data_IF_882530159039
#
_entry.id   IF_882530159039
#
_cell.length_a   1.000
_cell.length_b   1.000
_cell.length_c   1.000
_cell.angle_alpha   90.00
_cell.angle_beta   90.00
_cell.angle_gamma   90.00
#
_symmetry.space_group_name_H-M   'P 1'
#
loop_
_entity.id
_entity.type
_entity.pdbx_description
1 polymer ?
#
# COMPACT_ATOMS: atom_id res chain seq x y z
N UNK A 1 12.35 -19.12 30.20
CA UNK A 1 13.22 -18.30 28.97
C UNK A 1 12.90 -18.50 27.47
N UNK A 2 12.94 -19.71 26.84
CA UNK A 2 12.40 -19.74 25.79
C UNK A 2 10.79 -18.94 25.24
N UNK A 3 10.48 -19.03 26.10
CA UNK A 3 8.53 -18.19 26.14
C UNK A 3 8.64 -16.91 25.97
N UNK A 4 9.42 -15.97 26.96
CA UNK A 4 10.69 -14.60 26.84
C UNK A 4 11.18 -14.44 25.25
N UNK A 5 11.83 -15.21 24.84
CA UNK A 5 12.47 -15.27 23.58
C UNK A 5 11.22 -15.09 22.24
N UNK A 6 10.66 -16.50 22.27
CA UNK A 6 9.19 -16.45 21.46
C UNK A 6 8.74 -14.90 21.09
N UNK A 7 8.45 -14.45 22.11
CA UNK A 7 7.32 -13.14 22.59
C UNK A 7 8.31 -12.08 21.93
N UNK A 8 9.46 -12.10 21.89
CA UNK A 8 10.57 -11.11 21.72
C UNK A 8 10.35 -10.81 20.15
N UNK A 9 10.44 -12.52 19.30
CA UNK A 9 10.56 -12.70 18.10
C UNK A 9 9.45 -12.15 17.54
N UNK A 10 8.27 -12.63 17.73
CA UNK A 10 7.06 -12.20 17.48
C UNK A 10 6.41 -10.55 17.32
N UNK A 11 6.99 -9.66 18.45
CA UNK A 11 7.25 -8.39 18.52
C UNK A 11 7.98 -7.98 17.32
N UNK A 12 9.38 -8.35 16.66
CA UNK A 12 9.99 -8.06 15.79
C UNK A 12 9.18 -7.98 14.21
N UNK A 13 8.34 -9.03 14.22
CA UNK A 13 7.73 -9.18 13.23
C UNK A 13 6.82 -8.39 12.61
N UNK A 14 6.50 -7.54 13.15
CA UNK A 14 5.14 -6.46 13.14
C UNK A 14 6.05 -5.04 12.54
N UNK A 15 6.86 -4.86 12.98
CA UNK A 15 7.56 -3.43 12.69
C UNK A 15 7.65 -3.36 10.86
N UNK A 16 7.72 -4.11 10.20
CA UNK A 16 8.20 -3.87 8.99
C UNK A 16 7.42 -3.57 7.93
N UNK A 17 5.90 -2.65 8.21
CA UNK A 17 5.00 -2.56 7.18
C UNK A 17 5.64 -0.90 7.53
N UNK A 18 6.16 -0.62 6.45
CA UNK A 18 5.77 0.93 6.68
C UNK A 18 4.90 1.54 5.52
N UNK A 19 4.02 2.36 5.47
CA UNK A 19 3.50 3.20 4.60
C UNK A 19 3.87 3.34 3.70
N UNK A 20 3.60 3.04 2.27
CA UNK A 20 4.16 3.41 1.04
C UNK A 20 3.48 4.94 1.10
N UNK A 21 4.65 6.24 1.05
CA UNK A 21 3.89 7.42 1.04
C UNK A 21 4.39 8.42 -0.58
N UNK A 22 3.71 8.83 -1.32
CA UNK A 22 4.03 9.44 -2.80
C UNK A 22 5.21 10.67 -2.60
N UNK A 23 6.09 10.36 -1.25
CA UNK A 23 6.95 11.15 -1.13
C UNK A 23 8.59 10.08 -1.00
N UNK A 24 8.62 9.41 -1.27
CA UNK A 24 9.48 7.99 -1.01
C UNK A 24 9.35 7.56 -2.50
N UNK A 25 10.88 7.56 -2.81
CA UNK A 25 11.43 7.12 -4.29
C UNK A 25 12.11 5.74 -4.06
N UNK A 26 11.91 4.52 -4.79
CA UNK A 26 12.36 3.44 -4.83
C UNK A 26 13.56 3.52 -5.23
N UNK A 27 15.12 2.83 -5.14
CA UNK A 27 16.37 3.55 -5.15
C UNK A 27 16.35 2.52 -6.78
N UNK A 28 15.17 1.47 -7.57
CA UNK A 28 14.95 1.27 -8.72
C UNK A 28 14.32 2.36 -9.77
N UNK A 29 13.78 3.22 -9.05
CA UNK A 29 13.66 4.43 -9.85
C UNK A 29 14.26 5.47 -9.81
N UNK A 30 15.80 5.78 -9.48
CA UNK A 30 17.01 6.27 -9.94
C UNK A 30 17.25 5.90 -11.75
N UNK A 31 17.35 7.19 -12.46
CA UNK A 31 17.82 7.18 -13.62
C UNK A 31 16.68 7.24 -14.50
N UNK A 32 15.49 6.77 -14.38
CA UNK A 32 14.13 7.28 -14.97
C UNK A 32 13.97 8.10 -15.59
N UNK A 33 13.69 8.46 -16.92
CA UNK A 33 13.19 9.75 -17.27
C UNK A 33 12.04 9.77 -17.11
N UNK A 34 11.17 10.99 -16.86
CA UNK A 34 9.94 11.13 -16.85
C UNK A 34 9.54 12.43 -17.42
N UNK A 35 8.05 12.45 -18.14
CA UNK A 35 7.71 13.81 -18.65
C UNK A 35 6.55 14.90 -17.38
N UNK A 36 7.56 15.85 -17.38
CA UNK A 36 6.34 16.86 -16.20
C UNK A 36 5.58 18.40 -17.16
N UNK A 37 4.25 17.81 -16.75
CA UNK A 37 3.42 19.33 -17.26
C UNK A 37 2.66 19.81 -16.01
N UNK A 38 2.40 20.99 -16.16
CA UNK A 38 1.07 21.73 -15.25
C UNK A 38 -0.14 21.75 -15.75
N UNK A 39 -0.62 22.02 -14.48
CA UNK A 39 -2.09 22.35 -14.80
C UNK A 39 -3.24 22.41 -13.84
N UNK A 40 -4.16 22.82 -14.06
CA UNK A 40 -4.98 22.79 -13.14
C UNK A 40 -6.24 21.71 -12.52
N UNK A 41 -6.58 21.58 -11.22
CA UNK A 41 -7.64 20.59 -10.90
C UNK A 41 -8.66 20.91 -11.19
N UNK A 42 -9.75 20.46 -11.96
CA UNK A 42 -10.75 20.68 -12.36
C UNK A 42 -11.64 20.07 -11.62
N UNK A 43 -11.75 18.62 -11.16
CA UNK A 43 -12.84 18.17 -10.26
C UNK A 43 -11.64 17.23 -9.65
N UNK A 44 -12.54 16.53 -8.48
CA UNK A 44 -11.67 15.34 -7.54
C UNK A 44 -13.22 14.24 -7.38
N UNK A 45 -12.86 13.22 -6.96
CA UNK A 45 -13.68 12.60 -6.55
C UNK A 45 -13.55 11.59 -5.85
N UNK A 46 -13.97 10.90 -4.69
CA UNK A 46 -13.49 9.67 -3.67
C UNK A 46 -13.53 8.98 -4.65
N UNK A 47 -12.64 7.44 -4.18
CA UNK A 47 -12.55 6.54 -4.95
C UNK A 47 -12.20 5.53 -3.49
N UNK A 48 -12.80 4.16 -3.75
CA UNK A 48 -12.25 3.28 -2.88
C UNK A 48 -10.84 2.39 -3.35
N UNK A 49 -9.92 2.30 -3.06
CA UNK A 49 -9.04 1.07 -3.30
C UNK A 49 -8.68 -0.26 -2.81
N UNK A 50 -9.13 -0.91 -3.44
CA UNK A 50 -9.80 -2.51 -3.02
C UNK A 50 -7.89 -2.95 -2.16
N UNK A 51 -8.44 -3.77 -1.42
CA UNK A 51 -7.78 -4.22 -0.41
C UNK A 51 -6.43 -5.26 -1.57
N UNK A 52 -4.85 -5.48 -0.90
CA UNK A 52 -4.13 -6.30 -1.79
C UNK A 52 -4.43 -7.86 -1.05
N UNK A 53 -4.40 -8.30 -2.18
CA UNK A 53 -4.33 -10.49 -2.30
C UNK A 53 -3.26 -10.40 -2.34
N UNK A 54 -2.00 -10.22 -1.61
CA UNK A 54 -0.27 -10.80 -2.53
C UNK A 54 -0.07 -12.34 -2.09
N UNK A 55 -1.44 -12.87 -1.38
CA UNK A 55 -1.01 -14.00 -0.39
C UNK A 55 -0.45 -14.33 0.84
N UNK A 56 0.47 -13.20 1.28
CA UNK A 56 1.15 -12.91 2.62
C UNK A 56 0.25 -13.40 3.52
N UNK A 57 -0.45 -13.10 3.97
CA UNK A 57 -1.65 -12.91 4.77
C UNK A 57 -2.37 -14.07 4.93
N UNK A 58 -2.72 -15.32 3.85
CA UNK A 58 -2.92 -16.57 3.29
C UNK A 58 -2.31 -17.61 3.66
N UNK A 59 -0.80 -17.38 3.22
CA UNK A 59 0.21 -17.84 3.88
C UNK A 59 0.68 -17.94 5.09
N UNK A 60 0.82 -16.81 5.82
CA UNK A 60 0.89 -16.62 7.38
C UNK A 60 0.18 -17.60 8.08
N UNK A 61 -1.11 -16.85 7.71
CA UNK A 61 -2.33 -17.37 8.36
C UNK A 61 -2.30 -19.12 8.64
N UNK A 62 -2.23 -19.59 7.32
CA UNK A 62 -2.17 -21.18 7.08
C UNK A 62 -1.07 -22.01 7.39
N UNK A 63 0.22 -21.37 8.06
CA UNK A 63 0.83 -21.45 8.36
C UNK A 63 1.05 -21.30 10.08
N UNK A 64 0.41 -20.41 10.42
CA UNK A 64 0.06 -20.17 11.88
C UNK A 64 -1.12 -21.22 12.44
N UNK A 65 -2.17 -21.56 11.43
CA UNK A 65 -3.67 -22.15 11.91
C UNK A 65 -3.59 -23.27 12.12
N UNK A 66 -2.33 -23.46 11.52
CA UNK A 66 -1.75 -25.15 11.26
C UNK A 66 -1.10 -25.82 11.89
N UNK A 67 -0.11 -25.12 12.71
CA UNK A 67 0.41 -25.13 13.48
C UNK A 67 -0.67 -25.34 15.15
N UNK A 68 -1.18 -24.16 15.16
CA UNK A 68 -2.18 -24.32 16.33
C UNK A 68 -2.92 -25.52 15.87
N UNK A 69 -3.42 -25.44 15.11
CA UNK A 69 -4.22 -26.71 14.68
C UNK A 69 -3.74 -28.37 14.64
N UNK A 70 -2.91 -28.44 14.56
CA UNK A 70 -1.78 -29.66 15.09
C UNK A 70 -1.21 -29.59 16.25
N UNK A 71 -1.80 -28.61 17.22
CA UNK A 71 -1.65 -29.21 18.51
C UNK A 71 -2.90 -29.95 19.35
N UNK A 72 -3.94 -29.45 18.89
CA UNK A 72 -5.39 -29.82 19.16
C UNK A 72 -5.08 -31.31 18.99
N UNK A 73 -5.69 -32.58 19.78
CA UNK A 73 -5.88 -33.64 19.61
C UNK A 73 -4.77 -34.77 20.33
N UNK A 74 -4.77 -36.18 20.44
CA UNK A 74 -4.36 -36.65 21.96
C UNK A 74 -3.48 -38.10 21.24
N UNK A 75 -3.85 -37.81 19.09
CA UNK A 75 -3.02 -38.70 18.73
C UNK A 75 -2.43 -38.13 17.57
N UNK A 76 -1.82 -38.46 16.66
CA UNK A 76 -1.10 -38.26 15.60
C UNK A 76 -2.21 -38.30 14.19
N UNK A 77 -3.32 -38.88 13.96
CA UNK A 77 -4.78 -38.79 13.49
C UNK A 77 -5.15 -37.44 13.79
N UNK A 78 -5.75 -37.16 14.53
CA UNK A 78 -6.81 -35.99 15.05
C UNK A 78 -5.36 -34.91 14.91
N UNK A 79 -4.05 -34.66 15.12
CA UNK A 79 -3.28 -33.56 14.81
C UNK A 79 -3.04 -33.34 13.58
N UNK A 80 -2.98 -34.39 12.95
CA UNK A 80 -3.22 -33.98 11.12
C UNK A 80 -4.12 -33.09 10.76
N UNK A 81 -5.57 -33.70 11.28
CA UNK A 81 -6.91 -33.23 10.85
C UNK A 81 -7.14 -31.84 10.98
N UNK A 82 -6.60 -31.58 12.52
CA UNK A 82 -6.64 -30.11 13.01
C UNK A 82 -6.09 -29.57 12.41
N UNK A 83 -4.29 -29.54 12.08
CA UNK A 83 -3.42 -29.16 11.14
C UNK A 83 -3.80 -28.44 9.69
N UNK A 84 -4.86 -29.68 9.39
CA UNK A 84 -5.06 -29.27 7.75
C UNK A 84 -6.64 -28.69 8.37
N UNK A 85 -7.46 -28.16 9.15
CA UNK A 85 -9.00 -27.56 8.96
C UNK A 85 -8.00 -26.59 9.69
N UNK A 86 -6.66 -26.11 10.70
CA UNK A 86 -6.45 -25.05 10.75
C UNK A 86 -6.01 -24.33 10.26
N UNK A 87 -5.19 -25.14 9.16
CA UNK A 87 -4.44 -24.45 7.71
C UNK A 87 -4.98 -23.79 6.81
N UNK A 88 -6.33 -24.09 6.79
CA UNK A 88 -7.55 -24.07 5.71
C UNK A 88 -8.00 -22.53 6.87
N UNK A 89 -8.78 -22.85 7.86
CA UNK A 89 -9.16 -21.23 8.50
C UNK A 89 -8.03 -20.24 8.60
N UNK A 90 -7.28 -20.74 9.00
CA UNK A 90 -6.29 -19.67 9.08
C UNK A 90 -5.65 -19.21 8.21
N UNK A 91 -5.43 -19.77 6.89
CA UNK A 91 -5.72 -19.41 5.26
C UNK A 91 -6.73 -18.08 5.40
N UNK A 92 -7.81 -18.47 5.15
CA UNK A 92 -9.30 -17.70 5.02
C UNK A 92 -8.84 -16.60 5.80
N UNK A 93 -8.83 -16.45 7.04
CA UNK A 93 -8.73 -15.48 7.96
C UNK A 93 -7.95 -14.77 7.57
N UNK A 94 -6.24 -15.21 7.93
CA UNK A 94 -5.13 -13.93 7.29
C UNK A 94 -5.47 -13.75 5.98
N UNK A 95 -6.08 -13.84 4.96
CA UNK A 95 -6.20 -13.56 3.50
C UNK A 95 -7.44 -12.53 3.74
N UNK A 96 -8.15 -12.65 4.31
CA UNK A 96 -9.63 -10.98 4.76
C UNK A 96 -8.68 -10.37 5.79
N UNK A 97 -7.93 -10.41 6.78
CA UNK A 97 -7.22 -9.48 7.13
C UNK A 97 -6.31 -8.78 6.39
N UNK A 98 -5.51 -9.47 5.56
CA UNK A 98 -4.27 -8.31 4.64
C UNK A 98 -5.40 -7.91 3.37
N UNK A 99 -6.12 -8.15 2.67
CA UNK A 99 -7.42 -7.28 2.31
C UNK A 99 -7.93 -6.51 2.97
N UNK A 100 -8.32 -6.44 4.14
CA UNK A 100 -9.43 -5.25 5.16
C UNK A 100 -8.20 -4.34 5.52
N UNK A 101 -6.77 -4.99 5.72
CA UNK A 101 -5.61 -4.17 6.00
C UNK A 101 -5.11 -3.03 5.05
N UNK A 102 -5.46 -3.34 3.99
CA UNK A 102 -4.71 -2.79 2.99
C UNK A 102 -5.42 -1.96 2.28
N UNK A 103 -6.75 -2.18 2.30
CA UNK A 103 -7.80 -1.36 1.71
C UNK A 103 -7.64 0.34 1.84
N UNK A 104 -7.90 1.19 1.03
CA UNK A 104 -7.59 2.70 1.24
C UNK A 104 -8.77 3.27 0.35
N UNK A 105 -8.50 4.42 0.93
CA UNK A 105 -8.97 5.50 -0.43
C UNK A 105 -8.46 6.57 -0.71
N UNK A 106 -8.56 6.50 -2.02
CA UNK A 106 -7.56 7.63 -2.77
C UNK A 106 -8.99 8.55 -3.35
N UNK A 107 -7.91 9.40 -4.34
CA UNK A 107 -9.02 10.47 -4.63
C UNK A 107 -8.65 10.91 -6.26
N UNK A 108 -9.39 10.33 -7.30
CA UNK A 108 -9.29 10.86 -8.76
C UNK A 108 -9.16 12.21 -8.57
N UNK A 109 -8.10 12.69 -9.16
CA UNK A 109 -8.00 14.14 -9.95
C UNK A 109 -8.23 14.05 -11.22
N UNK A 110 -9.49 15.05 -11.80
CA UNK A 110 -9.76 15.56 -13.56
C UNK A 110 -8.87 16.42 -13.41
N UNK A 111 -7.57 16.54 -14.36
CA UNK A 111 -6.88 18.00 -14.60
C UNK A 111 -6.83 18.15 -15.58
N UNK A 112 -6.61 19.54 -15.83
CA UNK A 112 -6.46 20.34 -17.29
C UNK A 112 -4.97 20.63 -17.55
N UNK A 113 -4.00 19.73 -18.31
CA UNK A 113 -2.70 20.67 -18.40
C UNK A 113 -2.75 21.85 -19.38
N UNK A 114 -1.89 22.62 -19.07
CA UNK A 114 -1.60 23.86 -19.94
C UNK A 114 -1.59 23.87 -21.28
N UNK A 115 -1.31 22.85 -21.84
CA UNK A 115 -1.11 22.04 -23.30
C UNK A 115 -2.48 21.59 -23.77
N UNK A 116 -3.82 21.87 -22.57
CA UNK A 116 -4.76 21.36 -23.40
C UNK A 116 -5.42 19.76 -23.15
N UNK A 117 -6.58 19.50 -23.28
CA UNK A 117 -6.64 18.22 -23.15
C UNK A 117 -7.41 17.80 -21.62
N UNK A 118 -7.90 16.66 -20.89
CA UNK A 118 -7.75 16.49 -19.79
C UNK A 118 -7.44 15.21 -19.58
N UNK A 119 -6.78 14.87 -18.15
CA UNK A 119 -6.15 13.59 -17.61
C UNK A 119 -6.41 13.40 -15.86
N UNK A 120 -6.35 12.07 -15.99
CA UNK A 120 -7.21 11.98 -14.76
C UNK A 120 -6.10 10.93 -14.17
N UNK A 121 -5.75 11.34 -12.86
CA UNK A 121 -4.86 10.44 -12.45
C UNK A 121 -5.81 10.10 -11.15
N UNK A 122 -5.59 9.15 -10.27
CA UNK A 122 -5.99 8.05 -9.15
C UNK A 122 -4.54 8.23 -8.35
N UNK A 123 -4.34 9.33 -7.09
CA UNK A 123 -3.38 8.83 -5.78
C UNK A 123 -4.16 9.17 -4.71
N UNK A 124 -3.83 9.12 -3.40
CA UNK A 124 -4.04 9.72 -1.88
C UNK A 124 -3.65 10.92 -1.98
N UNK A 125 -4.76 11.55 -1.47
CA UNK A 125 -4.74 13.38 -1.17
C UNK A 125 -3.71 13.62 -0.25
N UNK A 126 -2.87 12.84 -0.02
CA UNK A 126 -1.33 13.83 1.33
C UNK A 126 -1.13 15.13 1.08
N UNK A 127 -1.68 15.84 0.56
CA UNK A 127 -1.13 17.13 0.30
C UNK A 127 -2.54 17.81 0.19
N UNK A 128 -3.37 17.47 0.59
CA UNK A 128 -4.52 18.58 0.63
C UNK A 128 -5.27 19.04 -0.17
N UNK A 129 -4.86 18.55 -1.55
CA UNK A 129 -4.96 19.08 -3.19
C UNK A 129 -6.56 19.59 -2.99
N UNK A 130 -6.87 20.87 -3.43
CA UNK A 130 -8.28 21.16 -3.68
C UNK A 130 -8.67 21.33 -5.76
N UNK A 131 -10.11 21.47 -5.77
CA UNK A 131 -10.21 21.89 -7.25
C UNK A 131 -9.76 23.28 -7.12
N UNK A 132 -9.35 23.77 -8.14
CA UNK A 132 -8.58 24.83 -8.63
C UNK A 132 -6.95 25.29 -8.24
N UNK A 133 -6.69 24.28 -7.70
CA UNK A 133 -5.35 24.06 -7.02
C UNK A 133 -4.45 24.53 -8.47
N UNK A 134 -3.36 24.72 -8.92
CA UNK A 134 -2.23 24.68 -9.80
C UNK A 134 -1.52 23.60 -9.00
N UNK A 135 -0.57 22.49 -9.90
CA UNK A 135 -0.21 21.25 -10.13
C UNK A 135 0.71 21.04 -11.07
N UNK A 136 2.37 20.43 -10.48
CA UNK A 136 2.89 19.57 -11.50
C UNK A 136 2.29 18.53 -11.43
N UNK A 137 2.41 17.83 -12.70
CA UNK A 137 2.49 16.13 -12.99
C UNK A 137 3.88 15.48 -13.50
N UNK A 138 4.26 14.58 -12.51
CA UNK A 138 5.73 14.05 -13.44
C UNK A 138 5.13 13.19 -13.23
N UNK A 139 5.11 12.37 -15.10
CA UNK A 139 4.73 11.11 -15.52
C UNK A 139 6.24 10.27 -15.58
N UNK A 140 6.30 9.41 -14.56
CA UNK A 140 7.56 8.05 -14.99
C UNK A 140 6.97 7.02 -15.55
N UNK A 141 7.08 5.63 -14.49
CA UNK A 141 6.54 4.78 -14.71
C UNK A 141 4.99 4.93 -14.10
N UNK A 142 4.85 5.86 -13.36
CA UNK A 142 3.38 6.38 -12.09
C UNK A 142 3.24 7.62 -12.25
N UNK A 143 2.15 8.40 -12.60
CA UNK A 143 2.18 9.59 -12.43
C UNK A 143 1.82 10.07 -11.26
N UNK A 144 2.49 11.28 -11.08
CA UNK A 144 2.21 12.35 -9.42
C UNK A 144 2.36 13.39 -9.78
N UNK A 145 1.00 13.43 -8.83
CA UNK A 145 0.63 15.16 -8.86
C UNK A 145 1.68 15.64 -7.45
N UNK A 146 2.19 16.65 -8.09
CA UNK A 146 2.47 18.11 -6.49
C UNK A 146 2.13 18.98 -6.74
N UNK A 147 2.09 19.68 -5.89
CA UNK A 147 1.78 21.41 -5.98
C UNK A 147 2.93 22.01 -6.53
N UNK A 148 2.01 23.15 -7.54
CA UNK A 148 2.85 24.00 -8.18
C UNK A 148 3.82 24.70 -7.33
N UNK A 149 5.35 24.46 -6.65
CA UNK A 149 5.87 25.66 -6.42
C UNK A 149 6.49 26.47 -7.32
N UNK A 150 6.09 28.07 -7.13
CA UNK A 150 6.64 29.08 -8.05
C UNK A 150 8.15 28.65 -7.92
N UNK A 151 9.29 28.87 -9.74
CA UNK A 151 10.17 28.61 -9.46
C UNK A 151 10.61 29.87 -8.51
N UNK A 152 11.25 29.20 -7.23
CA UNK A 152 12.42 30.34 -6.58
C UNK A 152 13.45 30.85 -7.82
N UNK A 153 13.68 31.75 -7.66
CA UNK A 153 14.67 32.56 -8.69
C UNK A 153 16.01 31.52 -8.01
N UNK A 154 16.98 31.37 -8.71
CA UNK A 154 18.28 30.98 -8.47
C UNK A 154 18.94 31.72 -7.40
N UNK A 155 19.89 31.45 -6.60
CA UNK A 155 20.62 32.66 -5.78
C UNK A 155 21.71 32.76 -6.38
N UNK A 156 21.10 34.38 -6.78
CA UNK A 156 22.52 35.26 -7.33
C UNK A 156 23.91 34.97 -6.85
N UNK A 157 24.76 34.09 -7.19
CA UNK A 157 26.17 34.34 -7.17
C UNK A 157 26.35 35.88 -7.08
#
# INVERSE_FOLDING_TARGET
>A
MLLRLSIILLLFGVAACAPATNTTVERQALGIQGTVYRGTIIAMRPVAVSGARSGVGATAGAVGGGFLGSTIGGDWRARTVGGVVGALAGGAAGAAIEEGATRGEAMEFIIRPDSGGERVITQTNELGLQVGDRVTVTETDRARISREVPATAPPRR
#
